data_IF_906855731077
#
_entry.id   IF_906855731077
#
_cell.length_a   1.000
_cell.length_b   1.000
_cell.length_c   1.000
_cell.angle_alpha   90.00
_cell.angle_beta   90.00
_cell.angle_gamma   90.00
#
_symmetry.space_group_name_H-M   'P 1'
#
loop_
_entity.id
_entity.type
_entity.pdbx_description
1 polymer ?
#
# COMPACT_ATOMS: atom_id res chain seq x y z
N UNK A 1 -13.79 -6.20 -4.95
CA UNK A 1 -12.96 -6.98 -3.90
C UNK A 1 -12.09 -6.31 -3.24
N UNK A 2 -11.27 -6.05 -1.72
CA UNK A 2 -10.48 -5.46 -1.10
C UNK A 2 -9.45 -5.87 -1.77
N UNK A 3 -8.20 -5.16 -2.21
CA UNK A 3 -6.97 -6.08 -2.08
C UNK A 3 -5.87 -6.67 -0.82
N UNK A 4 -5.58 -7.38 -1.24
CA UNK A 4 -5.33 -8.07 0.44
C UNK A 4 -3.71 -7.46 0.57
N UNK A 5 -3.41 -7.26 1.54
CA UNK A 5 -2.75 -6.55 2.55
C UNK A 5 -1.79 -7.66 3.61
N UNK A 6 -1.12 -8.00 3.55
CA UNK A 6 -0.36 -9.20 4.71
C UNK A 6 0.90 -8.71 4.71
N UNK A 7 1.70 -8.62 5.85
CA UNK A 7 2.46 -8.25 6.62
C UNK A 7 3.15 -8.73 7.44
N UNK A 8 4.60 -9.46 7.52
CA UNK A 8 5.09 -10.27 8.78
C UNK A 8 6.67 -9.66 9.01
N UNK A 9 6.96 -9.45 10.19
CA UNK A 9 8.28 -9.03 10.78
C UNK A 9 8.46 -9.88 12.26
N UNK A 10 10.04 -9.75 11.73
CA UNK A 10 11.00 -10.51 12.99
C UNK A 10 11.77 -9.24 13.49
N UNK A 11 11.82 -9.01 14.72
CA UNK A 11 12.68 -8.16 15.48
C UNK A 11 13.03 -8.13 16.84
N UNK A 12 14.15 -7.41 17.40
CA UNK A 12 14.76 -7.66 18.99
C UNK A 12 14.33 -6.39 19.95
N UNK A 13 13.58 -6.59 20.82
CA UNK A 13 12.94 -5.31 21.82
C UNK A 13 14.12 -5.37 22.84
N UNK A 14 14.68 -3.91 22.62
CA UNK A 14 15.76 -3.47 23.78
C UNK A 14 15.04 -2.64 24.72
N UNK A 15 15.46 -2.85 26.00
CA UNK A 15 14.49 -1.76 27.05
C UNK A 15 15.15 -1.17 28.25
N UNK A 16 15.01 -0.50 28.22
CA UNK A 16 15.46 0.32 29.24
C UNK A 16 14.98 1.97 30.26
N UNK A 17 15.29 2.53 31.40
CA UNK A 17 14.96 2.81 31.90
C UNK A 17 15.41 4.38 31.38
N UNK A 18 14.49 5.33 31.45
CA UNK A 18 14.90 6.69 31.25
C UNK A 18 13.66 7.67 31.78
N UNK A 19 14.32 8.60 32.83
CA UNK A 19 13.59 9.30 34.00
C UNK A 19 12.09 8.29 34.38
N UNK A 20 12.83 7.81 34.96
CA UNK A 20 11.94 6.29 35.42
C UNK A 20 10.67 5.48 34.85
N UNK A 21 10.64 6.17 33.57
CA UNK A 21 9.78 5.03 32.43
C UNK A 21 10.48 4.62 31.80
N UNK A 22 10.31 2.89 32.02
CA UNK A 22 10.58 2.11 30.77
C UNK A 22 10.35 2.54 29.34
N UNK A 23 11.39 2.50 28.69
CA UNK A 23 11.22 2.39 27.07
C UNK A 23 11.92 1.34 26.69
N UNK A 24 10.88 1.08 25.20
CA UNK A 24 11.65 -0.24 24.98
C UNK A 24 11.73 0.33 23.22
N UNK A 25 12.77 -0.29 22.51
CA UNK A 25 13.23 0.19 21.06
C UNK A 25 13.58 -0.80 20.46
N UNK A 26 12.55 -1.42 19.35
CA UNK A 26 12.54 -2.37 18.72
C UNK A 26 12.89 -2.65 17.17
N UNK A 27 13.98 -2.91 16.76
CA UNK A 27 14.63 -3.03 15.46
C UNK A 27 13.88 -4.18 14.67
N UNK A 28 13.03 -4.18 13.42
CA UNK A 28 13.33 -5.17 13.06
C UNK A 28 13.01 -5.56 11.95
N UNK A 29 13.20 -6.57 11.02
CA UNK A 29 13.26 -6.89 9.53
C UNK A 29 11.77 -7.35 9.28
N UNK A 30 11.45 -6.26 7.90
CA UNK A 30 9.99 -6.75 8.00
C UNK A 30 9.48 -7.74 6.21
N UNK A 31 8.80 -8.17 5.90
CA UNK A 31 7.97 -8.62 5.06
C UNK A 31 6.55 -8.01 4.39
N UNK A 32 6.29 -7.50 3.39
CA UNK A 32 5.04 -7.18 2.77
C UNK A 32 4.88 -7.77 1.55
N UNK A 33 3.65 -8.26 1.25
CA UNK A 33 2.83 -9.13 0.21
C UNK A 33 1.39 -7.74 0.56
N UNK A 34 1.65 -7.12 -1.18
CA UNK A 34 0.61 -6.23 -1.20
C UNK A 34 -0.18 -6.36 -2.79
N UNK A 35 -1.27 -6.83 -2.69
CA UNK A 35 -2.27 -7.17 -3.97
C UNK A 35 -2.74 -5.93 -4.58
N UNK A 36 -2.34 -5.43 -5.80
CA UNK A 36 -3.16 -4.27 -6.30
C UNK A 36 -3.51 -4.55 -7.47
N UNK A 37 -5.14 -3.68 -7.92
CA UNK A 37 -5.76 -4.03 -9.33
C UNK A 37 -5.17 -2.81 -10.34
N UNK A 38 -4.26 -2.85 -11.20
CA UNK A 38 -4.50 -2.00 -11.88
C UNK A 38 -5.58 -1.91 -13.02
N UNK A 39 -5.79 -0.93 -12.84
CA UNK A 39 -7.54 -0.11 -13.84
C UNK A 39 -6.66 0.88 -14.78
N UNK A 40 -7.17 0.78 -15.72
CA UNK A 40 -6.71 1.86 -16.88
C UNK A 40 -8.25 1.63 -17.70
N UNK A 41 -8.66 2.70 -18.29
CA UNK A 41 -9.99 3.34 -19.15
C UNK A 41 -9.61 4.62 -20.06
N UNK A 42 -10.11 4.34 -21.19
CA UNK A 42 -9.58 5.54 -22.02
C UNK A 42 -11.32 5.53 -23.03
N UNK A 43 -11.80 6.81 -22.97
CA UNK A 43 -13.28 7.05 -23.76
C UNK A 43 -13.07 8.05 -24.43
N UNK A 44 -13.37 7.71 -25.56
CA UNK A 44 -13.64 9.35 -27.16
C UNK A 44 -14.43 9.00 -27.86
N UNK A 45 -15.23 9.82 -27.98
CA UNK A 45 -16.32 10.52 -29.02
C UNK A 45 -15.81 10.99 -30.14
N UNK A 46 -16.19 9.81 -31.24
CA UNK A 46 -15.67 10.43 -32.53
C UNK A 46 -17.01 10.19 -33.71
N UNK A 47 -16.69 11.62 -34.33
CA UNK A 47 -17.69 11.75 -35.19
C UNK A 47 -17.56 11.25 -36.19
N UNK A 48 -19.20 10.99 -36.85
CA UNK A 48 -18.25 9.36 -38.13
C UNK A 48 -18.79 10.26 -39.34
N UNK A 49 -19.28 11.45 -39.48
CA UNK A 49 -19.19 12.21 -40.54
C UNK A 49 -19.42 14.12 -40.23
N UNK A 50 -18.37 14.76 -41.17
CA UNK A 50 -18.88 16.61 -41.11
C UNK A 50 -19.32 16.99 -42.43
N UNK A 51 -20.32 17.84 -42.39
CA UNK A 51 -20.03 19.23 -42.02
C UNK A 51 -21.18 19.74 -40.97
N UNK A 52 -22.21 18.79 -40.56
CA UNK A 52 -23.65 19.32 -39.94
C UNK A 52 -23.13 19.56 -38.51
N UNK A 53 -23.18 20.47 -37.55
CA UNK A 53 -22.69 21.13 -36.56
C UNK A 53 -23.59 21.10 -35.38
N UNK A 54 -24.14 19.57 -35.31
CA UNK A 54 -25.44 18.65 -34.07
C UNK A 54 -24.75 18.03 -33.37
N UNK A 55 -24.88 17.72 -32.41
CA UNK A 55 -24.75 16.94 -31.69
C UNK A 55 -24.73 14.90 -31.74
N UNK A 56 -25.08 15.06 -33.23
CA UNK A 56 -25.80 13.59 -33.56
C UNK A 56 -24.48 12.80 -34.39
N UNK A 57 -24.41 12.07 -34.61
CA UNK A 57 -23.66 10.60 -35.45
C UNK A 57 -22.08 10.74 -34.40
N UNK A 58 -22.26 10.46 -33.29
CA UNK A 58 -20.78 10.09 -32.56
C UNK A 58 -21.14 8.56 -32.52
N UNK A 59 -19.43 7.98 -32.29
CA UNK A 59 -19.52 6.57 -32.17
C UNK A 59 -18.57 6.79 -30.76
N UNK A 60 -18.88 6.16 -29.80
CA UNK A 60 -18.12 6.17 -28.42
C UNK A 60 -16.59 5.15 -28.78
N UNK A 61 -15.40 5.70 -28.75
CA UNK A 61 -14.66 4.68 -28.19
C UNK A 61 -14.47 4.44 -26.68
N UNK A 62 -14.46 3.19 -25.68
CA UNK A 62 -14.30 2.63 -24.79
C UNK A 62 -13.31 1.76 -24.89
N UNK A 63 -12.01 2.05 -24.34
CA UNK A 63 -11.09 0.69 -24.18
C UNK A 63 -10.81 0.66 -22.56
N UNK A 64 -10.63 -0.47 -22.11
CA UNK A 64 -10.80 -0.23 -21.10
C UNK A 64 -9.62 -1.72 -20.13
N UNK A 65 -8.44 -1.73 -19.97
CA UNK A 65 -7.71 -3.19 -19.42
C UNK A 65 -7.20 -2.96 -17.71
N UNK A 66 -7.58 -4.72 -17.26
CA UNK A 66 -7.32 -4.49 -15.64
C UNK A 66 -6.42 -5.76 -15.35
N UNK A 67 -5.44 -5.34 -14.69
CA UNK A 67 -4.54 -5.76 -14.14
C UNK A 67 -4.31 -6.43 -12.89
N UNK A 68 -4.21 -7.78 -12.18
CA UNK A 68 -3.83 -7.98 -11.13
C UNK A 68 -2.45 -8.31 -10.56
N UNK A 69 -1.75 -7.10 -9.73
CA UNK A 69 -0.46 -7.52 -9.65
C UNK A 69 0.05 -8.03 -8.26
N UNK A 70 1.02 -8.37 -7.61
CA UNK A 70 1.15 -8.69 -6.71
C UNK A 70 2.87 -8.48 -6.20
N UNK A 71 2.77 -7.31 -5.22
CA UNK A 71 3.88 -6.59 -4.88
C UNK A 71 4.66 -7.63 -3.76
N UNK A 72 5.76 -8.04 -3.36
CA UNK A 72 6.34 -9.11 -2.53
C UNK A 72 7.40 -7.62 -2.11
N UNK A 73 7.39 -6.95 -0.84
CA UNK A 73 8.63 -6.18 -0.06
C UNK A 73 9.11 -6.77 1.01
N UNK A 74 10.66 -6.40 0.87
CA UNK A 74 11.30 -6.15 2.05
C UNK A 74 11.79 -4.95 2.43
N UNK A 75 11.75 -5.19 3.83
CA UNK A 75 12.88 -3.68 4.16
C UNK A 75 12.82 -3.72 6.26
N UNK A 76 12.55 -3.10 6.47
CA UNK A 76 12.75 -2.35 8.05
C UNK A 76 12.44 -1.58 8.81
N UNK A 77 11.96 -2.17 9.88
CA UNK A 77 11.28 -1.05 11.03
C UNK A 77 11.71 -1.12 11.95
N UNK A 78 11.08 0.11 12.48
CA UNK A 78 11.46 0.79 14.55
C UNK A 78 9.94 1.01 14.94
N UNK A 79 10.42 0.17 16.43
CA UNK A 79 9.55 0.79 17.03
C UNK A 79 10.12 1.34 18.07
N UNK A 80 9.35 2.47 18.65
CA UNK A 80 9.84 3.22 19.97
C UNK A 80 8.78 3.14 20.77
N UNK A 81 8.71 2.32 22.01
CA UNK A 81 7.42 2.24 23.04
C UNK A 81 7.98 3.28 24.39
N UNK A 82 6.84 3.46 25.14
CA UNK A 82 7.15 3.88 26.25
C UNK A 82 5.67 3.45 27.04
N UNK A 83 6.20 3.27 28.53
CA UNK A 83 4.74 2.63 29.61
C UNK A 83 4.43 4.46 29.88
N UNK A 84 2.74 4.34 29.68
CA UNK A 84 2.37 5.49 30.11
C UNK A 84 1.54 5.29 31.52
N UNK A 85 1.72 4.00 31.72
CA UNK A 85 0.60 4.04 33.50
C UNK A 85 0.39 2.21 33.68
N UNK A 86 0.18 2.08 35.24
CA UNK A 86 -0.13 0.84 35.22
C UNK A 86 -1.46 1.23 36.50
N UNK A 87 -2.40 0.27 35.71
CA UNK A 87 -4.00 -0.04 36.69
C UNK A 87 -4.28 -1.53 37.15
N UNK A 88 -3.23 -1.57 38.15
CA UNK A 88 -3.48 -2.99 38.77
C UNK A 88 -2.72 -3.83 38.06
N UNK A 89 -3.11 -4.70 37.72
CA UNK A 89 -2.58 -6.17 36.93
C UNK A 89 -2.33 -5.62 35.29
N UNK A 90 -2.86 -4.46 34.98
CA UNK A 90 -2.72 -4.00 33.63
C UNK A 90 -1.99 -2.79 33.25
N UNK A 91 -0.66 -2.95 32.47
CA UNK A 91 0.57 -1.69 31.92
C UNK A 91 -0.18 -1.64 30.79
N UNK A 92 -0.04 -0.08 30.67
CA UNK A 92 -0.48 0.40 29.58
C UNK A 92 0.57 1.47 28.90
N UNK A 93 0.86 1.02 27.78
CA UNK A 93 2.46 1.63 27.11
C UNK A 93 1.86 2.15 25.27
N UNK A 94 2.19 3.24 25.39
CA UNK A 94 2.26 3.85 24.02
C UNK A 94 3.55 3.75 23.30
N UNK A 95 3.33 3.49 21.74
CA UNK A 95 4.30 3.03 20.75
C UNK A 95 4.22 4.01 19.36
N UNK A 96 5.09 4.41 19.25
CA UNK A 96 5.16 4.43 17.34
C UNK A 96 6.09 3.88 16.94
N UNK A 97 5.74 3.51 14.92
CA UNK A 97 6.57 2.67 14.51
C UNK A 97 6.50 3.61 13.28
N UNK A 98 7.75 3.20 12.76
CA UNK A 98 8.10 3.55 11.34
C UNK A 98 8.32 2.08 10.50
N UNK A 99 8.22 1.85 9.55
CA UNK A 99 8.81 0.51 8.43
C UNK A 99 8.85 1.31 7.21
N UNK A 100 9.77 0.66 6.14
CA UNK A 100 10.25 1.08 4.61
C UNK A 100 10.48 -0.04 4.64
N UNK A 101 9.48 -0.36 3.28
CA UNK A 101 10.10 -2.04 2.40
C UNK A 101 10.15 -1.35 0.88
N UNK A 102 10.98 -1.86 0.41
CA UNK A 102 11.46 -1.67 -0.93
C UNK A 102 11.13 -3.21 -2.00
N UNK A 103 9.58 -2.47 -2.53
CA UNK A 103 9.62 -3.77 -3.50
C UNK A 103 10.12 -4.49 -4.54
N UNK A 104 10.37 -5.79 -4.54
CA UNK A 104 10.94 -6.76 -5.10
C UNK A 104 10.06 -7.37 -6.76
N UNK A 105 10.70 -7.82 -7.95
CA UNK A 105 10.39 -8.09 -8.84
C UNK A 105 10.18 -7.37 -9.99
N UNK A 106 9.19 -7.23 -11.00
CA UNK A 106 9.11 -6.44 -12.02
C UNK A 106 7.87 -5.46 -11.64
N UNK A 107 8.54 -3.48 -11.56
CA UNK A 107 7.87 -2.72 -11.17
C UNK A 107 7.23 -1.98 -12.60
N UNK A 108 7.05 -2.23 -13.57
CA UNK A 108 6.83 -1.68 -14.91
C UNK A 108 6.05 -2.30 -15.35
N UNK A 109 4.59 -2.13 -15.18
CA UNK A 109 3.71 -2.98 -16.34
C UNK A 109 2.87 -1.60 -17.58
N UNK A 110 2.51 -2.48 -18.27
CA UNK A 110 2.11 -2.30 -19.69
C UNK A 110 0.84 -2.84 -20.29
N UNK A 111 -0.29 -2.08 -19.78
CA UNK A 111 -1.48 -2.64 -19.98
C UNK A 111 -2.09 -2.06 -21.83
N UNK A 112 -2.67 -2.84 -22.56
CA UNK A 112 -3.22 -2.56 -23.71
C UNK A 112 -4.76 -3.13 -24.15
N UNK A 113 -5.37 -2.65 -24.86
CA UNK A 113 -6.65 -2.52 -25.72
C UNK A 113 -7.02 -2.30 -26.79
N UNK A 114 -7.61 -3.24 -27.39
CA UNK A 114 -7.97 -3.41 -28.69
C UNK A 114 -9.07 -3.71 -28.80
N UNK A 115 -10.00 -3.25 -29.43
CA UNK A 115 -11.57 -3.26 -30.00
C UNK A 115 -11.68 -3.55 -31.74
N UNK A 116 -12.45 -4.58 -31.91
CA UNK A 116 -12.64 -5.14 -33.36
C UNK A 116 -12.67 -4.26 -34.20
N UNK A 117 -12.49 -3.17 -34.12
CA UNK A 117 -12.05 -2.11 -35.25
C UNK A 117 -10.76 -1.28 -35.26
N UNK A 118 -9.94 -2.03 -34.97
CA UNK A 118 -8.28 -1.82 -34.87
C UNK A 118 -8.03 -0.54 -33.77
N UNK A 119 -8.73 -0.28 -32.97
CA UNK A 119 -8.65 0.89 -32.49
C UNK A 119 -7.91 0.07 -30.81
N UNK A 120 -6.53 1.16 -30.63
CA UNK A 120 -6.14 0.25 -29.39
C UNK A 120 -5.55 1.57 -28.82
N UNK A 121 -5.38 1.03 -27.51
CA UNK A 121 -4.89 2.17 -26.08
C UNK A 121 -3.81 1.21 -25.14
N UNK A 122 -2.51 1.61 -25.19
CA UNK A 122 -1.58 1.43 -24.23
C UNK A 122 -1.20 2.55 -23.21
N UNK A 123 -1.27 1.55 -21.79
CA UNK A 123 -0.55 2.33 -20.54
C UNK A 123 -0.11 1.79 -20.32
N UNK A 124 1.07 2.53 -19.23
CA UNK A 124 2.42 2.29 -19.17
C UNK A 124 2.21 3.25 -17.47
N UNK A 125 2.75 2.19 -16.61
CA UNK A 125 2.21 2.29 -15.04
C UNK A 125 3.57 1.43 -14.22
N UNK A 126 4.30 2.55 -13.61
CA UNK A 126 5.94 2.38 -12.91
C UNK A 126 5.23 2.35 -11.27
N UNK A 127 5.12 1.19 -10.41
CA UNK A 127 5.26 1.67 -8.78
C UNK A 127 6.54 2.38 -8.50
N UNK A 128 6.23 2.69 -7.54
CA UNK A 128 7.13 3.33 -6.29
C UNK A 128 7.58 2.47 -5.85
N UNK A 129 9.14 1.88 -5.63
CA UNK A 129 9.75 0.93 -5.17
C UNK A 129 9.96 0.80 -3.64
N UNK A 130 9.35 1.74 -3.30
CA UNK A 130 9.52 2.05 -2.12
C UNK A 130 7.58 2.36 -0.85
N UNK A 131 7.36 1.41 -0.21
CA UNK A 131 6.29 2.00 0.66
C UNK A 131 6.96 2.00 2.11
N UNK A 132 6.21 3.26 2.30
CA UNK A 132 6.77 3.72 4.02
C UNK A 132 5.28 3.70 4.99
N UNK A 133 5.41 3.24 6.07
CA UNK A 133 4.06 2.58 7.05
C UNK A 133 4.73 3.32 8.27
N UNK A 134 3.95 4.11 8.76
CA UNK A 134 3.85 4.89 10.09
C UNK A 134 2.60 4.42 11.13
N UNK A 135 2.82 4.28 12.30
CA UNK A 135 1.74 4.29 13.13
C UNK A 135 2.19 4.37 14.69
N UNK A 136 1.08 4.88 15.28
CA UNK A 136 1.23 5.07 16.45
C UNK A 136 -0.12 4.42 17.13
N UNK A 137 0.12 3.61 18.68
CA UNK A 137 -1.01 2.71 18.86
C UNK A 137 -0.52 2.74 21.11
N UNK A 138 -1.70 2.07 21.31
CA UNK A 138 -1.24 1.41 23.15
C UNK A 138 -1.12 0.04 22.85
N UNK A 139 -0.63 -0.42 23.86
CA UNK A 139 -0.37 -2.08 24.08
C UNK A 139 -0.62 -1.93 25.67
N UNK A 140 -1.45 -2.87 25.44
CA UNK A 140 -2.23 -3.27 27.18
C UNK A 140 -1.57 -4.79 27.34
N UNK A 141 -0.66 -5.06 28.65
CA UNK A 141 -0.11 -5.92 29.22
C UNK A 141 -0.40 -6.41 30.13
N UNK A 142 -0.90 -7.99 30.36
CA UNK A 142 -1.23 -8.41 31.84
C UNK A 142 -0.13 -8.62 32.18
N UNK A 143 0.23 -8.48 33.42
CA UNK A 143 1.60 -9.05 34.50
C UNK A 143 0.98 -8.77 36.01
N UNK A 144 0.16 -10.19 36.06
CA UNK A 144 -0.41 -10.73 37.60
C UNK A 144 0.92 -10.63 38.22
N UNK A 145 0.88 -10.47 39.28
CA UNK A 145 1.53 -10.14 40.75
C UNK A 145 1.76 -11.65 40.96
#
# INVERSE_FOLDING_TARGET
MRPLVVGAGVGVAFTTTVFGRTIRLKPSLEYLREEVDLIASVRRAVKLQDPTPDLSGFRLISLSASEKETLDGLGGGLELESDAGRLGPIVVSMFVNGRGYHFLGNLHHTLTDTNERGETASWYYDFDPWSWRAGVGARFRWLPE
#
